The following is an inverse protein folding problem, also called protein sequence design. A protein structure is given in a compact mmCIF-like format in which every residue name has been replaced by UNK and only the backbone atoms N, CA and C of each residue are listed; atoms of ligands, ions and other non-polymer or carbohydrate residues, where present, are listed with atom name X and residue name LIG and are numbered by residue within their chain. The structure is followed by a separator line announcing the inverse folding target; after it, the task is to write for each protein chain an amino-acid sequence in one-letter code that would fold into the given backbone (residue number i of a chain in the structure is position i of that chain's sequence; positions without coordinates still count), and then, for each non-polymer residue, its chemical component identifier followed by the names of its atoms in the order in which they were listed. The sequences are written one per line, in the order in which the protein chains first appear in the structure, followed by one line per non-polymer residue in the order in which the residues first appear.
data_IF_141400426717
#
_entry.id   IF_141400426717
#
_cell.length_a   1.000
_cell.length_b   1.000
_cell.length_c   1.000
_cell.angle_alpha   90.00
_cell.angle_beta   90.00
_cell.angle_gamma   90.00
#
_symmetry.space_group_name_H-M   'P 1'
#
loop_
_entity.id
_entity.type
_entity.pdbx_description
1 polymer ?
#
# COMPACT_ATOMS: atom_id res chain seq x y z
N UNK A 1 41.11 -1.51 63.02
CA UNK A 1 40.04 -1.31 62.23
C UNK A 1 39.88 -0.31 60.84
N UNK A 2 40.30 0.39 60.63
CA UNK A 2 40.00 1.58 59.33
C UNK A 2 40.08 1.05 58.06
N UNK A 3 41.05 0.00 57.66
CA UNK A 3 40.95 -0.68 56.54
C UNK A 3 39.13 -1.13 55.86
N UNK A 4 38.71 -1.54 56.25
CA UNK A 4 37.57 -2.06 55.95
C UNK A 4 36.37 -1.41 55.45
N UNK A 5 36.57 0.15 56.24
CA UNK A 5 35.56 1.24 56.28
C UNK A 5 36.23 1.70 54.82
N UNK A 6 37.53 2.40 54.65
CA UNK A 6 37.74 2.43 53.08
C UNK A 6 37.72 1.62 51.81
N UNK A 7 37.75 0.39 51.88
CA UNK A 7 37.24 -0.19 51.18
C UNK A 7 36.26 -0.51 50.69
N UNK A 8 34.94 0.06 51.55
CA UNK A 8 33.94 0.17 51.24
C UNK A 8 33.28 1.14 51.18
N UNK A 9 34.30 2.62 51.36
CA UNK A 9 33.84 3.36 50.99
C UNK A 9 33.93 3.76 49.23
N UNK A 10 35.37 3.30 48.70
CA UNK A 10 35.83 3.56 47.70
C UNK A 10 34.55 2.63 46.45
N UNK A 11 34.39 1.65 47.36
CA UNK A 11 33.63 0.89 46.21
C UNK A 11 32.35 1.40 45.75
N UNK A 12 31.44 2.32 47.08
CA UNK A 12 30.45 3.23 47.43
C UNK A 12 30.56 4.27 45.92
N UNK A 13 31.77 4.90 46.03
CA UNK A 13 31.91 6.38 45.12
C UNK A 13 31.89 6.05 43.91
N UNK A 14 32.75 4.43 43.38
CA UNK A 14 33.05 3.97 42.37
C UNK A 14 31.54 3.79 41.50
N UNK A 15 30.82 3.10 42.52
CA UNK A 15 29.23 2.70 41.72
C UNK A 15 29.04 4.24 41.59
N UNK A 16 28.73 5.23 42.43
CA UNK A 16 28.09 6.53 41.80
C UNK A 16 28.48 7.17 40.87
N UNK A 17 29.68 7.13 40.35
CA UNK A 17 30.76 7.73 39.07
C UNK A 17 30.15 7.11 38.41
N UNK A 18 29.92 5.14 38.23
CA UNK A 18 29.60 4.42 37.24
C UNK A 18 27.77 4.99 36.73
N UNK A 19 27.56 5.16 37.52
CA UNK A 19 25.90 5.36 37.94
C UNK A 19 25.80 6.98 37.23
N UNK A 20 26.37 7.61 37.56
CA UNK A 20 26.34 9.07 36.78
C UNK A 20 27.10 9.20 35.74
N UNK A 21 27.81 8.45 35.17
CA UNK A 21 28.40 8.71 33.71
C UNK A 21 27.31 7.50 32.90
N UNK A 22 26.40 6.58 33.27
CA UNK A 22 25.67 5.86 32.48
C UNK A 22 24.33 6.93 32.05
N UNK A 23 23.92 7.60 33.34
CA UNK A 23 23.19 8.68 33.07
C UNK A 23 23.44 9.73 32.37
N UNK A 24 24.40 10.32 32.25
CA UNK A 24 24.81 10.94 31.18
C UNK A 24 24.85 11.07 30.14
N UNK A 25 24.90 9.31 29.84
CA UNK A 25 25.29 8.61 28.59
C UNK A 25 23.79 9.13 27.87
N UNK A 26 22.73 8.43 28.72
CA UNK A 26 21.25 8.61 28.13
C UNK A 26 20.87 9.94 27.35
N UNK A 27 21.49 10.79 28.02
CA UNK A 27 21.37 12.08 28.11
C UNK A 27 21.59 12.69 26.33
N UNK A 28 22.98 12.32 26.19
CA UNK A 28 23.86 12.94 25.06
C UNK A 28 22.71 11.57 23.56
N UNK A 29 22.38 10.72 23.73
CA UNK A 29 21.80 9.92 23.07
C UNK A 29 20.47 11.34 21.97
N UNK A 30 20.36 10.47 20.83
CA UNK A 30 19.38 11.34 20.03
C UNK A 30 18.18 11.00 20.36
N UNK A 31 17.19 11.84 21.08
CA UNK A 31 15.84 11.00 21.76
C UNK A 31 14.53 10.51 20.18
N UNK A 32 14.76 9.16 20.10
CA UNK A 32 13.29 8.96 19.53
C UNK A 32 12.02 9.19 19.53
N UNK A 33 11.73 9.72 20.69
CA UNK A 33 10.14 9.81 21.00
C UNK A 33 10.22 10.95 21.64
N UNK A 34 9.11 11.95 21.91
CA UNK A 34 8.79 13.09 22.39
C UNK A 34 8.87 13.00 24.24
N UNK A 35 8.69 11.99 24.54
CA UNK A 35 9.07 11.48 26.15
C UNK A 35 10.57 11.75 26.42
N UNK A 36 11.24 11.60 25.54
CA UNK A 36 13.33 10.88 26.18
C UNK A 36 13.71 12.12 25.34
N UNK A 37 12.54 13.11 24.27
CA UNK A 37 13.34 14.61 24.11
C UNK A 37 12.93 15.18 25.69
N UNK A 38 11.79 15.41 26.09
CA UNK A 38 11.47 16.38 27.02
C UNK A 38 12.33 15.60 28.35
N UNK A 39 12.78 14.33 28.38
CA UNK A 39 13.58 13.99 29.97
C UNK A 39 15.22 14.69 29.24
N UNK A 40 15.46 14.65 28.13
CA UNK A 40 16.63 15.36 28.07
C UNK A 40 16.51 17.06 28.31
N UNK A 41 15.45 17.38 28.01
CA UNK A 41 15.07 18.76 27.96
C UNK A 41 15.39 18.90 29.32
N UNK A 42 14.54 18.54 30.08
CA UNK A 42 14.30 18.88 32.10
C UNK A 42 16.04 18.21 32.25
N UNK A 43 16.83 17.41 31.97
CA UNK A 43 18.26 17.73 32.71
C UNK A 43 18.84 18.01 31.98
N UNK A 44 18.51 19.32 30.70
CA UNK A 44 19.79 19.85 30.60
C UNK A 44 18.94 21.47 31.34
N UNK A 45 17.96 22.08 31.40
CA UNK A 45 17.60 22.93 32.31
C UNK A 45 17.80 23.02 33.93
N UNK A 46 17.62 21.69 34.10
CA UNK A 46 18.33 21.30 35.90
C UNK A 46 19.59 21.69 35.79
N UNK A 47 20.33 21.50 35.08
CA UNK A 47 21.90 21.92 35.08
C UNK A 47 22.17 23.57 34.59
N UNK A 48 20.83 24.09 34.51
CA UNK A 48 21.43 25.47 33.72
C UNK A 48 20.23 26.21 34.88
N UNK A 49 19.71 25.72 35.81
CA UNK A 49 18.41 26.56 36.82
C UNK A 49 19.65 28.13 37.27
N UNK A 50 20.66 27.99 37.30
CA UNK A 50 21.10 29.35 37.69
C UNK A 50 20.83 30.63 37.04
N UNK A 51 20.25 30.17 36.05
CA UNK A 51 20.12 31.63 35.04
C UNK A 51 19.15 31.37 33.73
N UNK A 52 17.27 30.86 34.17
CA UNK A 52 16.42 30.35 33.54
C UNK A 52 16.11 31.08 32.33
N UNK A 53 16.38 32.43 32.43
CA UNK A 53 16.65 33.78 31.41
C UNK A 53 17.84 33.74 30.71
N UNK A 54 19.06 32.91 30.34
CA UNK A 54 19.98 33.10 29.81
C UNK A 54 19.83 32.38 28.62
N UNK A 55 20.22 33.30 27.22
CA UNK A 55 20.57 33.15 26.09
C UNK A 55 20.87 31.63 25.36
N UNK A 56 21.10 31.06 26.43
CA UNK A 56 21.32 29.07 26.37
C UNK A 56 19.65 28.60 26.78
N UNK A 57 19.75 29.06 27.58
CA UNK A 57 18.22 28.20 28.35
C UNK A 57 16.91 28.17 27.41
N UNK A 58 17.13 30.04 27.00
CA UNK A 58 16.33 30.32 25.61
C UNK A 58 16.30 29.48 24.15
N UNK A 59 17.31 29.29 23.71
CA UNK A 59 17.43 28.15 22.30
C UNK A 59 17.57 26.91 22.84
N UNK A 60 17.79 26.13 24.27
CA UNK A 60 17.54 25.33 24.32
C UNK A 60 15.99 24.59 23.92
N UNK A 61 15.35 25.70 25.07
CA UNK A 61 13.76 25.42 24.77
C UNK A 61 13.12 25.96 23.29
N UNK A 62 13.53 26.51 22.68
CA UNK A 62 13.36 26.37 21.22
C UNK A 62 13.77 25.48 20.21
N UNK A 63 15.12 25.08 20.68
CA UNK A 63 15.28 23.68 19.90
C UNK A 63 14.19 22.62 20.78
N UNK A 64 13.99 22.42 21.82
CA UNK A 64 13.55 21.21 22.00
C UNK A 64 11.65 21.41 21.28
N UNK A 65 11.52 23.32 20.66
CA UNK A 65 9.73 22.36 20.66
C UNK A 65 9.64 22.75 19.13
N UNK A 66 11.19 23.00 18.55
CA UNK A 66 11.29 22.02 17.10
C UNK A 66 11.61 20.88 16.69
N UNK A 67 12.21 20.54 17.18
CA UNK A 67 12.30 18.94 17.67
C UNK A 67 10.95 18.27 17.69
N UNK A 68 10.34 19.15 19.12
CA UNK A 68 9.00 18.16 19.04
C UNK A 68 7.68 17.90 17.80
N UNK A 69 8.40 19.43 16.85
CA UNK A 69 7.16 19.78 15.61
C UNK A 69 7.95 19.17 14.97
N UNK A 70 9.16 18.79 14.29
CA UNK A 70 9.90 17.84 13.79
C UNK A 70 9.11 16.27 13.59
N UNK A 71 9.22 15.73 15.00
CA UNK A 71 8.92 14.32 15.31
C UNK A 71 7.04 14.25 15.18
N UNK A 72 6.47 15.44 15.69
CA UNK A 72 4.77 15.30 15.16
C UNK A 72 4.82 15.35 13.47
N UNK A 73 5.55 16.39 12.90
CA UNK A 73 5.31 16.03 11.47
C UNK A 73 5.93 14.80 10.62
N UNK A 74 6.78 14.40 11.38
CA UNK A 74 7.46 13.01 10.85
C UNK A 74 6.12 11.77 10.84
N UNK A 75 5.95 12.07 11.87
CA UNK A 75 4.52 10.85 12.23
C UNK A 75 2.76 11.24 11.56
N UNK A 76 3.14 12.48 11.17
CA UNK A 76 1.88 12.90 10.32
C UNK A 76 2.11 12.51 8.46
N UNK A 77 3.50 12.67 8.29
CA UNK A 77 4.41 11.97 7.11
C UNK A 77 4.24 10.89 6.66
N UNK A 78 4.59 9.78 7.82
CA UNK A 78 4.63 8.67 7.97
C UNK A 78 3.12 8.14 7.75
N UNK A 79 2.35 8.80 8.23
CA UNK A 79 0.94 7.65 7.96
C UNK A 79 0.13 8.74 6.18
N UNK A 80 0.48 9.58 6.10
CA UNK A 80 -0.03 10.31 4.94
C UNK A 80 0.93 9.11 3.94
N UNK A 81 2.45 9.05 3.97
CA UNK A 81 2.94 8.77 2.79
C UNK A 81 2.80 6.91 3.02
N UNK A 82 2.24 6.09 3.89
CA UNK A 82 1.60 5.24 4.15
C UNK A 82 0.11 5.07 3.59
N UNK A 83 -0.66 5.50 3.61
CA UNK A 83 -1.66 5.88 2.63
C UNK A 83 -1.84 6.08 1.23
N UNK A 84 -0.82 7.33 0.86
CA UNK A 84 -0.37 7.35 -0.46
C UNK A 84 0.21 6.14 -1.34
N UNK A 85 1.18 5.40 -0.51
CA UNK A 85 1.58 4.09 -1.18
C UNK A 85 0.36 3.19 -1.70
N UNK A 86 -0.70 3.33 -0.15
CA UNK A 86 -1.50 1.98 -0.90
C UNK A 86 -2.68 2.53 -1.76
N UNK A 87 -2.57 3.45 -1.81
CA UNK A 87 -3.68 4.54 -2.70
C UNK A 87 -3.00 4.04 -4.21
N UNK A 88 -1.56 4.22 -4.43
CA UNK A 88 -0.64 4.22 -5.76
C UNK A 88 -0.94 2.77 -6.15
N UNK A 89 -0.28 2.16 -5.25
CA UNK A 89 -0.53 -0.05 -5.14
C UNK A 89 -1.25 -0.04 -6.50
N UNK A 90 -2.90 -0.30 -6.27
CA UNK A 90 -3.51 -0.61 -7.78
C UNK A 90 -2.83 -0.36 -8.72
N UNK A 91 -2.76 1.15 -8.67
CA UNK A 91 -2.26 1.71 -10.24
C UNK A 91 -0.92 1.49 -10.80
N UNK A 92 0.14 1.10 -10.08
CA UNK A 92 1.23 0.54 -10.40
C UNK A 92 0.87 -1.26 -10.63
N UNK A 93 0.37 -1.67 -9.79
CA UNK A 93 0.05 -3.22 -10.17
C UNK A 93 -0.61 -3.54 -11.93
N UNK A 94 -1.61 -2.15 -11.87
CA UNK A 94 -2.71 -2.17 -12.97
C UNK A 94 -1.17 -1.99 -14.70
N UNK A 95 -0.76 -0.62 -14.07
CA UNK A 95 1.02 -0.47 -14.88
C UNK A 95 1.55 -1.72 -15.67
N UNK A 96 1.81 -2.22 -14.78
CA UNK A 96 2.79 -3.63 -14.77
C UNK A 96 1.93 -4.61 -15.29
N UNK A 97 1.03 -4.81 -15.07
CA UNK A 97 0.09 -6.11 -15.61
C UNK A 97 0.31 -5.47 -17.01
N UNK A 98 -0.12 -4.05 -17.30
CA UNK A 98 -0.04 -3.62 -18.65
C UNK A 98 0.75 -3.80 -19.43
N UNK A 99 1.84 -3.56 -19.32
CA UNK A 99 3.67 -3.61 -19.51
C UNK A 99 3.71 -5.01 -19.69
N UNK A 100 3.34 -5.95 -18.91
CA UNK A 100 3.64 -7.36 -18.83
C UNK A 100 2.93 -7.71 -19.99
N UNK A 101 1.83 -7.56 -20.55
CA UNK A 101 0.46 -7.85 -21.74
C UNK A 101 0.81 -7.74 -22.78
N UNK A 102 1.71 -6.15 -22.77
CA UNK A 102 2.07 -5.55 -24.08
C UNK A 102 3.80 -6.45 -24.48
N UNK A 103 4.39 -6.99 -23.40
CA UNK A 103 5.51 -7.25 -23.66
C UNK A 103 5.63 -8.63 -23.75
N UNK A 104 4.63 -9.53 -23.21
CA UNK A 104 4.11 -10.65 -24.36
C UNK A 104 3.30 -10.85 -25.60
N UNK A 105 2.94 -10.42 -25.69
CA UNK A 105 2.47 -9.94 -27.10
C UNK A 105 0.90 -9.47 -27.36
N UNK A 106 0.37 -9.15 -26.23
CA UNK A 106 -1.13 -9.12 -25.71
C UNK A 106 -2.10 -8.16 -26.64
N UNK A 107 -1.07 -7.48 -27.53
CA UNK A 107 -1.99 -6.95 -28.35
C UNK A 107 -1.73 -7.76 -30.10
N UNK A 108 -3.27 -8.33 -29.99
CA UNK A 108 -3.39 -9.81 -31.22
C UNK A 108 -2.52 -8.93 -32.22
N UNK A 109 -1.48 -9.29 -32.85
CA UNK A 109 -0.59 -8.97 -33.56
C UNK A 109 -1.31 -8.90 -35.14
N UNK A 110 -1.06 -7.64 -35.86
CA UNK A 110 -2.17 -7.68 -37.10
C UNK A 110 -2.03 -9.06 -38.13
N UNK A 111 -0.66 -9.54 -38.19
CA UNK A 111 -0.68 -11.45 -38.42
C UNK A 111 -1.85 -11.82 -37.92
N UNK A 112 -1.68 -12.07 -36.34
CA UNK A 112 -2.39 -13.02 -36.08
C UNK A 112 -4.11 -13.00 -36.25
N UNK A 113 -4.27 -11.40 -36.17
CA UNK A 113 -5.74 -11.00 -36.17
C UNK A 113 -6.07 -11.39 -37.78
N UNK A 114 -5.49 -11.08 -38.86
CA UNK A 114 -5.54 -11.12 -40.48
C UNK A 114 -5.68 -13.24 -40.45
N UNK A 115 -4.44 -14.11 -39.84
CA UNK A 115 -4.90 -15.37 -39.57
C UNK A 115 -6.23 -15.76 -39.06
N UNK A 116 -6.26 -15.19 -38.06
CA UNK A 116 -8.24 -15.98 -37.28
C UNK A 116 -8.90 -15.05 -38.46
N UNK A 117 -9.09 -14.39 -38.84
CA UNK A 117 -10.23 -13.44 -39.87
C UNK A 117 -10.55 -14.55 -41.14
N UNK A 118 -9.14 -14.85 -41.94
CA UNK A 118 -8.75 -15.59 -42.80
C UNK A 118 -9.14 -17.51 -42.52
N UNK A 119 -9.39 -17.68 -41.57
CA UNK A 119 -9.72 -18.79 -41.02
C UNK A 119 -11.01 -19.00 -40.80
N UNK A 120 -11.64 -17.99 -40.05
CA UNK A 120 -12.79 -17.98 -39.57
C UNK A 120 -14.00 -17.80 -41.70
N UNK A 121 -13.03 -16.79 -42.22
CA UNK A 121 -13.70 -17.50 -43.75
C UNK A 121 -13.58 -18.69 -44.16
N UNK A 122 -12.46 -19.01 -43.86
CA UNK A 122 -12.37 -20.34 -44.47
C UNK A 122 -13.44 -21.56 -44.14
N UNK A 123 -13.70 -21.28 -42.71
CA UNK A 123 -14.51 -22.20 -42.05
C UNK A 123 -16.38 -22.01 -42.35
N UNK A 124 -16.44 -20.67 -42.87
CA UNK A 124 -17.89 -20.46 -43.54
C UNK A 124 -17.88 -21.04 -44.91
N UNK A 125 -16.88 -20.62 -45.25
CA UNK A 125 -16.45 -21.42 -46.87
C UNK A 125 -16.72 -23.05 -47.12
N UNK A 126 -16.24 -23.43 -46.50
CA UNK A 126 -16.32 -25.05 -45.87
C UNK A 126 -17.44 -25.34 -45.34
N UNK A 127 -18.46 -24.56 -44.15
CA UNK A 127 -19.49 -24.92 -44.48
C UNK A 127 -20.75 -24.73 -45.30
N UNK A 128 -20.46 -23.21 -46.40
CA UNK A 128 -21.03 -23.58 -47.30
C UNK A 128 -21.31 -24.47 -47.86
N UNK A 129 -20.14 -25.12 -47.92
CA UNK A 129 -19.76 -26.20 -49.35
C UNK A 129 -20.31 -27.73 -48.95
N UNK A 130 -20.15 -27.44 -47.38
CA UNK A 130 -20.77 -28.56 -46.72
C UNK A 130 -23.01 -28.87 -46.50
N UNK A 131 -23.03 -27.42 -46.97
CA UNK A 131 -24.50 -27.17 -46.83
C UNK A 131 -24.96 -27.15 -47.60
N UNK A 132 -24.83 -28.53 -48.93
CA UNK A 132 -25.52 -28.41 -50.47
C UNK A 132 -26.73 -29.73 -49.31
N UNK A 133 -26.04 -30.33 -48.52
CA UNK A 133 -26.81 -32.35 -48.28
C UNK A 133 -27.58 -31.44 -46.98
N UNK A 134 -27.33 -30.93 -45.92
CA UNK A 134 -28.40 -30.73 -44.69
C UNK A 134 -28.27 -29.33 -44.09
N UNK A 135 -29.50 -28.88 -44.38
CA UNK A 135 -30.17 -27.49 -43.75
C UNK A 135 -30.97 -27.84 -43.11
N UNK A 136 -30.71 -28.14 -41.95
CA UNK A 136 -31.45 -28.41 -40.62
C UNK A 136 -32.63 -27.29 -40.73
N UNK A 137 -34.10 -28.32 -41.49
CA UNK A 137 -34.76 -27.43 -41.41
C UNK A 137 -35.80 -27.34 -39.87
N UNK A 138 -36.46 -26.02 -40.31
CA UNK A 138 -36.76 -25.46 -38.73
C UNK A 138 -38.24 -26.61 -39.01
N UNK A 139 -38.61 -26.97 -37.63
CA UNK A 139 -39.59 -28.05 -37.53
C UNK A 139 -41.10 -26.90 -37.83
N UNK A 140 -41.86 -27.21 -38.65
CA UNK A 140 -43.09 -26.33 -39.35
C UNK A 140 -43.88 -25.70 -38.12
N UNK A 141 -44.28 -24.31 -38.48
CA UNK A 141 -45.11 -23.75 -37.20
C UNK A 141 -46.29 -24.93 -36.82
N UNK A 142 -46.43 -25.21 -35.15
CA UNK A 142 -47.79 -25.44 -35.02
C UNK A 142 -48.64 -24.34 -34.25
N UNK A 143 -49.94 -23.93 -34.78
CA UNK A 143 -50.63 -23.41 -34.07
C UNK A 143 -51.11 -23.57 -32.58
N UNK A 144 -51.41 -22.30 -31.67
CA UNK A 144 -51.53 -22.84 -30.34
C UNK A 144 -53.07 -22.89 -30.13
N UNK A 145 -53.77 -22.70 -30.96
CA UNK A 145 -55.57 -22.58 -30.82
C UNK A 145 -56.20 -24.16 -31.39
N UNK A 146 -55.12 -24.76 -32.44
CA UNK A 146 -55.78 -25.49 -33.20
C UNK A 146 -55.30 -26.70 -33.35
N UNK A 147 -54.01 -26.77 -32.99
CA UNK A 147 -52.90 -27.78 -32.95
C UNK A 147 -52.72 -28.24 -33.94
N UNK A 148 -52.95 -27.49 -35.23
CA UNK A 148 -52.57 -27.91 -36.40
C UNK A 148 -51.41 -27.44 -37.14
N UNK A 149 -50.58 -28.34 -37.18
CA UNK A 149 -49.36 -28.04 -38.00
C UNK A 149 -49.30 -26.69 -39.56
N UNK A 150 -48.23 -26.18 -39.26
CA UNK A 150 -48.20 -25.53 -40.98
C UNK A 150 -48.80 -24.19 -40.90
N UNK A 151 -49.31 -23.13 -39.22
CA UNK A 151 -49.42 -22.17 -39.58
C UNK A 151 -49.24 -21.39 -37.66
N UNK A 152 -49.61 -20.17 -37.73
CA UNK A 152 -49.43 -19.38 -36.40
C UNK A 152 -50.75 -18.94 -36.33
N UNK A 153 -50.84 -19.14 -34.65
CA UNK A 153 -52.08 -18.44 -34.04
C UNK A 153 -53.05 -17.30 -35.10
N UNK A 154 -52.20 -16.07 -35.05
CA UNK A 154 -52.11 -15.31 -36.04
C UNK A 154 -52.86 -15.22 -37.37
N UNK A 155 -52.93 -16.24 -38.34
CA UNK A 155 -53.54 -17.07 -39.59
C UNK A 155 -54.36 -18.05 -39.29
N UNK A 156 -54.79 -18.74 -38.53
CA UNK A 156 -55.46 -19.47 -37.97
C UNK A 156 -57.41 -19.22 -38.38
N UNK A 157 -57.62 -20.15 -39.32
CA UNK A 157 -58.84 -19.60 -39.92
C UNK A 157 -60.27 -19.65 -39.04
N UNK A 158 -59.82 -19.90 -37.68
CA UNK A 158 -61.11 -20.52 -36.72
C UNK A 158 -60.74 -19.27 -35.65
N UNK A 159 -61.11 -18.41 -36.49
CA UNK A 159 -60.37 -16.80 -35.22
C UNK A 159 -61.61 -16.17 -34.73
#
# INVERSE_FOLDING_TARGET
MPRQQRSKQTSREARVLLASRALQEKHIETPHTVAELQQQVRYLQGRLQRQPESPTSIAIRQLAKSAQLAMQSATILAEENKKLRKENQPQRQKQDQQRQYIASGGVLQVSQARQMARKAEKVVMEANQSQVGERRQRAPPTCTRCHIEGHTRTQCRNR
#
